data_IF_708062633057
#
_entry.id   IF_708062633057
#
_cell.length_a   1.000
_cell.length_b   1.000
_cell.length_c   1.000
_cell.angle_alpha   90.00
_cell.angle_beta   90.00
_cell.angle_gamma   90.00
#
_symmetry.space_group_name_H-M   'P 1'
#
loop_
_entity.id
_entity.type
_entity.pdbx_description
1 polymer ?
#
# COMPACT_ATOMS: atom_id res chain seq x y z
N UNK A 1 7.10 0.26 8.37
CA UNK A 1 6.89 -1.25 7.31
C UNK A 1 8.61 -2.00 7.26
N UNK A 2 8.37 -2.83 7.41
CA UNK A 2 9.42 -3.90 7.08
C UNK A 2 8.86 -5.20 6.57
N UNK A 3 9.66 -5.60 5.61
CA UNK A 3 9.67 -6.33 4.43
C UNK A 3 10.95 -7.55 5.20
N UNK A 4 10.48 -8.36 4.63
CA UNK A 4 11.55 -10.23 5.36
C UNK A 4 11.37 -10.85 3.60
N UNK A 5 12.52 -11.19 3.29
CA UNK A 5 12.02 -12.20 2.66
C UNK A 5 12.93 -13.38 2.71
N UNK A 6 12.89 -14.90 2.84
CA UNK A 6 13.35 -16.19 3.17
C UNK A 6 13.21 -16.68 2.19
N UNK A 7 14.54 -17.00 1.36
CA UNK A 7 15.05 -18.36 0.36
C UNK A 7 16.14 -18.64 0.36
N UNK A 8 15.95 -19.44 -0.58
CA UNK A 8 17.25 -20.20 -0.64
C UNK A 8 18.38 -19.98 -1.61
N UNK A 9 17.67 -19.17 -2.56
CA UNK A 9 18.33 -18.21 -3.27
C UNK A 9 18.79 -16.95 -2.91
N UNK A 10 19.27 -16.69 -1.80
CA UNK A 10 19.85 -15.28 -2.03
C UNK A 10 19.40 -14.22 -2.89
N UNK A 11 20.05 -13.88 -4.15
CA UNK A 11 20.11 -13.35 -4.88
C UNK A 11 18.87 -12.73 -5.16
N UNK A 12 18.22 -14.31 -5.65
CA UNK A 12 16.27 -13.85 -6.41
C UNK A 12 15.96 -13.62 -5.25
N UNK A 13 16.50 -13.93 -3.57
CA UNK A 13 15.47 -12.94 -2.66
C UNK A 13 15.75 -11.74 -2.37
N UNK A 14 16.37 -11.03 -2.93
CA UNK A 14 17.00 -9.74 -2.73
C UNK A 14 16.72 -9.03 -3.63
N UNK A 15 16.59 -9.44 -4.76
CA UNK A 15 15.68 -8.88 -5.91
C UNK A 15 14.40 -8.91 -5.87
N UNK A 16 13.51 -9.89 -5.29
CA UNK A 16 12.13 -9.75 -4.66
C UNK A 16 12.05 -8.69 -3.96
N UNK A 17 12.86 -8.39 -3.20
CA UNK A 17 12.69 -7.62 -1.68
C UNK A 17 12.74 -6.18 -3.01
N UNK A 18 13.34 -5.50 -3.76
CA UNK A 18 13.26 -4.48 -4.49
C UNK A 18 12.31 -4.66 -5.28
N UNK A 19 11.74 -5.86 -5.99
CA UNK A 19 10.34 -6.06 -6.86
C UNK A 19 9.21 -5.51 -5.64
N UNK A 20 9.32 -5.81 -4.52
CA UNK A 20 7.85 -5.62 -3.55
C UNK A 20 8.06 -4.22 -3.19
N UNK A 21 9.41 -3.87 -2.69
CA UNK A 21 9.48 -2.59 -2.02
C UNK A 21 8.82 -1.24 -3.35
N UNK A 22 9.81 -1.48 -4.40
CA UNK A 22 8.57 -0.55 -5.49
C UNK A 22 7.51 -0.75 -5.74
N UNK A 23 6.83 -1.84 -6.15
CA UNK A 23 5.14 -1.99 -5.97
C UNK A 23 4.67 -1.63 -4.83
N UNK A 24 5.07 -1.34 -3.82
CA UNK A 24 4.65 -0.95 -2.55
C UNK A 24 4.24 0.69 -3.05
N UNK A 25 5.48 1.27 -3.41
CA UNK A 25 5.66 2.86 -3.48
C UNK A 25 4.55 3.38 -4.66
N UNK A 26 4.81 2.08 -5.64
CA UNK A 26 3.85 2.46 -7.02
C UNK A 26 2.48 2.34 -6.44
N UNK A 27 2.17 1.73 -5.42
CA UNK A 27 0.41 2.13 -4.79
C UNK A 27 0.15 2.83 -3.85
N UNK A 28 1.32 3.52 -3.61
CA UNK A 28 0.85 3.99 -1.99
C UNK A 28 0.53 3.33 -1.00
N UNK A 29 1.31 2.62 -0.88
CA UNK A 29 0.97 1.47 0.57
C UNK A 29 2.06 1.55 1.56
N UNK A 30 2.91 2.54 1.28
CA UNK A 30 4.00 2.60 2.70
C UNK A 30 3.74 3.12 3.64
N UNK A 31 3.07 3.83 3.74
CA UNK A 31 1.96 4.06 5.42
C UNK A 31 0.53 3.28 5.91
N UNK A 32 0.90 2.65 4.81
CA UNK A 32 -0.78 1.29 5.17
C UNK A 32 -0.49 0.39 5.61
N UNK A 33 1.17 -0.69 4.77
CA UNK A 33 1.63 -1.63 5.07
C UNK A 33 2.21 -1.63 6.33
N UNK A 34 2.04 -2.70 7.29
CA UNK A 34 2.74 -2.85 8.75
C UNK A 34 4.21 -3.73 8.38
N UNK A 35 3.71 -4.99 7.57
CA UNK A 35 4.67 -5.71 7.11
C UNK A 35 4.42 -6.72 6.33
N UNK A 36 5.52 -7.15 5.67
CA UNK A 36 5.81 -8.26 4.66
C UNK A 36 6.59 -9.13 5.13
N UNK A 37 6.00 -10.51 4.90
CA UNK A 37 6.87 -11.39 5.34
C UNK A 37 6.78 -12.41 3.26
N UNK A 38 7.76 -12.80 3.26
CA UNK A 38 7.91 -13.44 1.78
C UNK A 38 8.78 -14.96 2.09
N UNK A 39 8.64 -16.45 1.24
CA UNK A 39 9.06 -17.00 1.72
C UNK A 39 8.73 -17.75 -0.02
N UNK A 40 9.93 -17.84 -0.30
CA UNK A 40 10.70 -18.80 -1.78
C UNK A 40 11.19 -19.67 -1.46
N UNK A 41 10.62 -20.53 -2.36
CA UNK A 41 11.28 -22.21 -2.16
C UNK A 41 11.11 -22.47 -3.75
N UNK A 42 12.52 -22.21 -4.18
CA UNK A 42 12.60 -23.14 -5.92
C UNK A 42 12.73 -24.42 -6.04
N UNK A 43 13.40 -25.01 -4.70
CA UNK A 43 13.32 -26.21 -5.36
C UNK A 43 11.97 -27.20 -4.94
N UNK A 44 10.92 -26.47 -4.45
CA UNK A 44 9.27 -27.07 -4.43
C UNK A 44 8.43 -26.27 -4.98
N UNK A 45 8.77 -25.47 -6.20
CA UNK A 45 8.35 -24.62 -6.52
C UNK A 45 7.31 -23.40 -5.93
N UNK A 46 7.25 -22.90 -4.78
CA UNK A 46 6.27 -22.29 -4.11
C UNK A 46 6.87 -21.10 -3.82
N UNK A 47 5.85 -20.07 -3.72
CA UNK A 47 5.77 -18.74 -3.33
C UNK A 47 5.04 -18.55 -2.01
N UNK A 48 5.18 -18.19 -0.81
CA UNK A 48 4.52 -17.57 0.02
C UNK A 48 4.94 -15.97 0.04
N UNK A 49 3.80 -15.39 0.12
CA UNK A 49 3.49 -13.73 0.80
C UNK A 49 2.90 -13.78 1.81
N UNK A 50 2.61 -12.96 2.94
CA UNK A 50 2.20 -12.42 3.66
C UNK A 50 2.46 -11.21 4.05
N UNK A 51 0.91 -10.11 3.48
CA UNK A 51 0.84 -8.94 4.09
C UNK A 51 -0.20 -8.57 5.47
N UNK A 52 0.58 -7.84 6.36
CA UNK A 52 -0.09 -7.25 7.66
C UNK A 52 -0.39 -5.78 6.80
N UNK A 53 -1.58 -5.07 6.84
CA UNK A 53 -1.85 -3.65 6.50
C UNK A 53 -2.88 -3.29 7.50
N UNK A 54 -3.22 -2.00 7.33
CA UNK A 54 -4.08 -1.44 8.17
C UNK A 54 -5.42 -1.12 7.35
N UNK A 55 -6.21 -1.69 7.83
CA UNK A 55 -7.77 -1.02 6.74
C UNK A 55 -8.14 0.18 7.61
N UNK A 56 -8.61 1.15 6.86
CA UNK A 56 -9.24 2.39 7.10
C UNK A 56 -10.62 2.35 7.00
N UNK A 57 -11.76 3.27 8.10
CA UNK A 57 -12.65 3.76 7.84
C UNK A 57 -12.81 4.70 6.12
N UNK A 58 -13.65 4.82 5.78
CA UNK A 58 -14.02 5.60 4.50
C UNK A 58 -14.41 7.12 5.14
N UNK A 59 -13.19 8.17 5.30
CA UNK A 59 -13.25 9.06 5.73
C UNK A 59 -13.00 9.82 3.60
N UNK A 60 -13.90 10.73 3.66
CA UNK A 60 -13.87 11.23 2.26
C UNK A 60 -13.38 13.01 2.28
N UNK A 61 -13.24 14.02 3.05
CA UNK A 61 -12.90 15.04 3.58
C UNK A 61 -11.55 15.11 3.79
N UNK A 62 -10.86 16.40 2.85
CA UNK A 62 -9.58 16.43 3.03
C UNK A 62 -9.41 16.83 4.48
N UNK A 63 -10.08 17.63 5.58
CA UNK A 63 -9.96 17.61 6.80
C UNK A 63 -9.74 16.64 8.05
N UNK A 64 -10.55 15.16 7.76
CA UNK A 64 -10.53 14.20 8.25
C UNK A 64 -9.36 12.70 7.60
N UNK A 65 -8.56 13.39 6.57
CA UNK A 65 -7.20 12.69 6.22
C UNK A 65 -5.94 13.51 6.27
N UNK A 66 -6.17 14.75 6.84
CA UNK A 66 -5.05 15.67 6.21
C UNK A 66 -5.29 16.40 7.70
N UNK A 67 -3.56 16.64 8.04
CA UNK A 67 -3.35 17.75 8.88
C UNK A 67 -3.18 19.50 7.94
N UNK A 68 -3.97 20.17 7.82
CA UNK A 68 -4.22 21.92 7.59
C UNK A 68 -3.62 22.71 8.19
N UNK A 69 -2.73 23.53 7.85
CA UNK A 69 -2.22 24.94 8.45
C UNK A 69 -1.76 25.74 7.64
N UNK A 70 -2.16 26.60 7.68
CA UNK A 70 -1.67 28.07 7.47
C UNK A 70 -0.79 28.80 7.16
N UNK A 71 -0.10 28.92 6.29
CA UNK A 71 1.36 29.32 6.55
C UNK A 71 1.33 30.99 5.75
N UNK A 72 2.27 31.72 5.73
CA UNK A 72 1.87 33.36 4.93
C UNK A 72 1.30 33.28 4.13
N UNK A 73 -0.53 33.09 3.65
CA UNK A 73 -1.39 33.01 2.91
C UNK A 73 -1.12 32.10 2.03
N UNK A 74 -0.31 31.07 2.36
CA UNK A 74 -0.58 29.79 1.77
C UNK A 74 -0.89 28.45 2.86
N UNK A 75 -1.38 27.88 2.41
CA UNK A 75 -1.60 26.29 3.34
C UNK A 75 -1.07 25.33 2.68
N UNK A 76 -0.46 25.01 3.74
CA UNK A 76 0.20 23.44 4.19
C UNK A 76 -0.67 22.55 4.56
N UNK A 77 -0.62 21.41 3.71
CA UNK A 77 -1.57 20.07 3.23
C UNK A 77 -0.38 18.94 3.74
N UNK A 78 -0.79 18.22 5.03
CA UNK A 78 0.16 16.87 5.21
C UNK A 78 -0.84 15.84 5.29
N UNK A 79 -1.08 15.05 4.34
CA UNK A 79 -1.84 13.72 4.09
C UNK A 79 -1.74 12.68 5.40
N UNK A 80 -2.25 11.75 5.87
CA UNK A 80 -1.93 10.74 6.96
C UNK A 80 -1.54 9.46 6.32
N UNK A 81 -1.65 9.84 4.98
CA UNK A 81 -1.19 8.36 4.15
C UNK A 81 -0.98 9.21 2.73
N UNK A 82 -0.14 8.24 1.85
CA UNK A 82 0.28 8.44 0.43
C UNK A 82 -1.05 8.39 -0.22
N UNK A 83 -1.93 7.17 0.06
CA UNK A 83 -2.59 6.78 -0.64
C UNK A 83 -3.90 7.60 -0.81
N UNK A 84 -3.61 8.60 -0.48
CA UNK A 84 -4.79 9.90 -0.50
C UNK A 84 -4.22 10.97 -1.15
N UNK A 85 -3.02 10.50 -1.65
CA UNK A 85 -2.35 12.04 -2.47
C UNK A 85 -2.81 12.42 -3.98
N UNK A 86 -2.90 11.03 -4.55
CA UNK A 86 -3.48 11.05 -5.79
C UNK A 86 -4.75 12.21 -6.36
N UNK A 87 -5.51 11.61 -5.33
CA UNK A 87 -6.84 12.10 -5.17
C UNK A 87 -7.46 13.64 -4.86
N UNK A 88 -6.39 13.88 -3.68
CA UNK A 88 -6.15 14.96 -3.34
C UNK A 88 -5.55 16.34 -4.59
N UNK A 89 -4.42 15.73 -4.68
CA UNK A 89 -3.69 16.92 -5.77
C UNK A 89 -5.06 17.20 -7.24
N UNK A 90 -5.57 15.71 -7.63
CA UNK A 90 -6.51 15.93 -8.51
C UNK A 90 -7.63 16.57 -8.09
N UNK A 91 -8.24 16.61 -7.27
CA UNK A 91 -9.26 17.75 -6.45
C UNK A 91 -8.67 19.05 -6.26
N UNK A 92 -7.69 18.93 -6.20
CA UNK A 92 -7.19 20.72 -5.27
C UNK A 92 -6.97 21.29 -6.94
N UNK A 93 -6.18 20.51 -7.61
CA UNK A 93 -5.79 20.91 -9.26
C UNK A 93 -7.02 21.54 -10.10
N UNK A 94 -8.31 21.28 -9.72
CA UNK A 94 -9.63 21.20 -10.44
C UNK A 94 -10.24 21.81 -9.65
N UNK A 95 -9.83 22.67 -8.50
CA UNK A 95 -10.94 23.81 -7.62
C UNK A 95 -9.85 24.98 -7.59
N UNK A 96 -8.33 25.03 -7.63
CA UNK A 96 -7.58 25.54 -7.41
C UNK A 96 -6.75 26.45 -8.54
N UNK A 97 -6.30 25.42 -9.45
CA UNK A 97 -5.45 25.53 -10.29
C UNK A 97 -4.11 25.11 -10.69
N UNK A 98 -3.58 24.45 -11.64
CA UNK A 98 -2.24 23.77 -10.94
C UNK A 98 -1.27 25.11 -10.89
N UNK A 99 -1.62 25.89 -11.20
CA UNK A 99 -0.52 26.87 -10.62
C UNK A 99 -0.15 27.41 -9.21
N UNK A 100 -1.02 27.01 -8.26
CA UNK A 100 -1.43 27.05 -6.99
C UNK A 100 -1.37 26.02 -6.28
N UNK A 101 -0.95 24.77 -6.84
CA UNK A 101 -1.20 23.65 -6.27
C UNK A 101 0.15 22.80 -6.25
N UNK A 102 1.00 22.77 -5.23
CA UNK A 102 2.37 22.18 -5.69
C UNK A 102 2.24 21.49 -4.54
N UNK A 103 3.51 20.00 -4.97
CA UNK A 103 3.56 19.04 -4.46
C UNK A 103 4.61 18.80 -3.19
N UNK A 104 5.27 18.91 -2.57
CA UNK A 104 6.22 19.76 -2.07
C UNK A 104 6.78 18.05 -1.75
N UNK A 105 6.24 17.07 -1.37
CA UNK A 105 6.53 15.86 -0.85
C UNK A 105 5.53 14.40 -1.06
N UNK A 106 6.12 13.10 -0.36
CA UNK A 106 5.27 12.09 -0.28
C UNK A 106 3.40 12.23 0.05
N UNK A 107 3.49 12.92 0.85
CA UNK A 107 2.45 13.18 1.59
C UNK A 107 2.02 14.96 1.72
N UNK A 108 2.76 15.93 0.92
CA UNK A 108 2.63 17.02 1.10
C UNK A 108 2.50 17.92 0.42
N UNK A 109 1.27 18.69 0.51
CA UNK A 109 0.58 19.64 -0.34
C UNK A 109 0.74 20.95 -0.04
N UNK A 110 0.90 22.28 -1.02
CA UNK A 110 1.24 23.77 -0.45
C UNK A 110 0.04 24.04 -1.80
N UNK A 111 -0.81 24.66 -0.57
CA UNK A 111 -2.21 25.48 -2.03
C UNK A 111 -1.95 27.00 -1.76
N UNK A 112 -2.07 27.65 -2.81
CA UNK A 112 -1.12 29.09 -2.53
C UNK A 112 -2.75 30.07 -2.52
N UNK A 113 -3.48 30.87 -1.44
CA UNK A 113 -4.52 31.82 -1.41
C UNK A 113 -5.32 31.28 -1.49
N UNK A 114 -5.56 30.01 -0.86
CA UNK A 114 -7.15 29.07 -0.67
C UNK A 114 -6.60 29.30 1.02
N UNK A 115 -8.29 29.33 1.40
CA UNK A 115 -8.86 29.30 2.61
C UNK A 115 -9.27 27.95 3.42
N UNK A 116 -8.31 27.84 5.01
CA UNK A 116 -8.17 26.18 5.59
C UNK A 116 -9.28 25.41 5.24
N UNK A 117 -10.32 26.43 5.95
CA UNK A 117 -11.89 25.97 6.04
C UNK A 117 -12.33 25.13 4.98
N UNK A 118 -12.52 25.75 4.02
CA UNK A 118 -12.61 25.50 2.52
C UNK A 118 -12.29 24.37 2.04
N UNK A 119 -10.67 24.31 2.29
CA UNK A 119 -9.93 23.07 2.33
C UNK A 119 -9.99 21.77 3.16
N UNK A 120 -11.02 22.26 4.34
CA UNK A 120 -11.29 21.26 5.39
C UNK A 120 -12.53 20.37 4.74
N UNK A 121 -13.25 21.14 4.25
CA UNK A 121 -14.94 20.33 3.83
C UNK A 121 -14.87 20.09 2.48
N UNK A 122 -13.77 19.83 2.07
CA UNK A 122 -13.54 19.40 0.38
C UNK A 122 -13.49 18.19 0.46
N UNK A 123 -14.35 17.53 0.08
CA UNK A 123 -14.29 16.05 -0.39
C UNK A 123 -13.61 15.48 -1.62
N UNK A 124 -12.18 14.15 -1.32
CA UNK A 124 -11.24 14.71 -2.41
C UNK A 124 -11.80 13.11 -3.22
N UNK A 125 -13.12 12.42 -2.43
CA UNK A 125 -13.12 10.75 -2.84
C UNK A 125 -14.36 10.99 -3.40
N UNK A 126 -14.80 10.20 -4.47
CA UNK A 126 -15.81 10.08 -5.08
C UNK A 126 -16.21 8.55 -4.52
N UNK A 127 -15.22 7.66 -4.17
CA UNK A 127 -15.50 6.41 -4.43
C UNK A 127 -14.11 5.54 -3.33
N UNK A 128 -14.47 4.90 -2.29
CA UNK A 128 -14.00 4.38 -1.38
C UNK A 128 -12.11 3.46 -1.93
N UNK A 129 -11.13 4.59 -1.90
CA UNK A 129 -9.96 3.61 -2.08
C UNK A 129 -10.16 2.22 -0.95
N UNK A 130 -9.97 1.20 -0.82
CA UNK A 130 -9.52 -0.14 -0.28
C UNK A 130 -7.87 -0.07 0.05
N UNK A 131 -7.57 -0.29 1.16
CA UNK A 131 -6.15 -0.65 1.09
C UNK A 131 -6.37 -2.18 1.14
N UNK A 132 -7.40 -3.05 1.40
CA UNK A 132 -7.03 -4.78 0.81
C UNK A 132 -7.49 -4.82 -0.60
N UNK A 133 -7.59 -4.14 -1.26
CA UNK A 133 -7.92 -3.89 -3.23
C UNK A 133 -6.24 -4.15 -3.05
N UNK A 134 -5.77 -2.47 -2.97
CA UNK A 134 -4.59 -2.22 -3.71
C UNK A 134 -3.69 -3.69 -3.02
N UNK A 135 -3.66 -4.29 -1.31
CA UNK A 135 -2.80 -4.99 -1.11
C UNK A 135 -3.27 -6.19 -2.22
N UNK A 136 -4.13 -6.58 -2.50
CA UNK A 136 -4.55 -7.59 -3.47
C UNK A 136 -3.76 -7.64 -4.94
N UNK A 137 -3.93 -5.84 -5.06
CA UNK A 137 -3.39 -5.89 -6.53
C UNK A 137 -1.35 -6.08 -6.07
N UNK A 138 -1.14 -5.66 -5.45
CA UNK A 138 0.19 -5.81 -5.21
C UNK A 138 0.86 -7.03 -5.05
N UNK A 139 0.09 -8.16 -4.24
CA UNK A 139 0.50 -9.39 -4.01
C UNK A 139 0.43 -10.29 -5.87
N UNK A 140 -0.70 -10.03 -6.28
CA UNK A 140 -0.79 -10.57 -7.98
C UNK A 140 0.27 -10.11 -8.72
N UNK A 141 0.55 -8.23 -8.74
CA UNK A 141 2.06 -7.71 -9.13
C UNK A 141 3.45 -8.95 -8.75
N UNK A 142 3.50 -9.50 -7.81
CA UNK A 142 4.60 -9.64 -7.26
C UNK A 142 5.07 -11.42 -6.98
N UNK A 143 3.42 -11.82 -7.45
CA UNK A 143 4.04 -13.64 -7.66
C UNK A 143 4.20 -14.25 -8.79
N UNK A 144 5.12 -15.31 -8.94
CA UNK A 144 5.80 -15.19 -10.46
C UNK A 144 4.40 -16.04 -11.49
N UNK A 145 4.43 -15.55 -12.34
CA UNK A 145 3.44 -15.51 -13.33
C UNK A 145 3.30 -17.50 -13.78
N UNK A 146 4.85 -17.76 -13.46
CA UNK A 146 4.51 -19.88 -13.90
C UNK A 146 3.93 -20.43 -12.58
N UNK A 147 3.77 -19.90 -11.65
CA UNK A 147 3.10 -20.60 -10.76
C UNK A 147 1.86 -19.98 -10.32
N UNK A 148 0.83 -21.61 -10.85
CA UNK A 148 -0.87 -21.15 -11.39
C UNK A 148 -1.97 -22.09 -10.22
N UNK A 149 -1.32 -22.32 -9.56
CA UNK A 149 -2.10 -22.76 -8.12
C UNK A 149 -2.33 -22.01 -7.17
N UNK A 150 -2.79 -21.48 -6.83
CA UNK A 150 -3.31 -20.44 -5.62
C UNK A 150 -3.97 -20.86 -4.57
N UNK A 151 -3.92 -20.64 -3.36
CA UNK A 151 -4.29 -20.60 -2.05
C UNK A 151 -4.19 -19.48 -1.04
N UNK A 152 -5.68 -18.73 -0.76
CA UNK A 152 -5.57 -17.89 -0.03
C UNK A 152 -6.45 -17.70 1.09
N UNK A 153 -5.43 -16.78 2.49
CA UNK A 153 -6.34 -16.68 3.57
C UNK A 153 -5.93 -15.65 4.29
N UNK A 154 -7.34 -14.92 4.53
CA UNK A 154 -7.25 -13.32 4.91
C UNK A 154 -8.17 -13.92 5.95
N UNK A 155 -7.27 -12.82 7.34
CA UNK A 155 -7.87 -12.97 8.61
C UNK A 155 -7.80 -11.16 8.67
N UNK A 156 -8.43 -11.06 8.97
CA UNK A 156 -8.82 -9.08 9.59
C UNK A 156 -8.11 -8.31 8.07
N UNK A 157 -7.24 -7.73 8.63
CA UNK A 157 -5.80 -7.08 8.09
C UNK A 157 -4.93 -7.88 7.93
N UNK A 158 -4.75 -8.90 7.92
CA UNK A 158 -4.02 -10.02 7.23
C UNK A 158 -4.27 -10.74 6.47
N UNK A 159 -3.54 -10.58 5.00
CA UNK A 159 -3.38 -11.35 3.80
C UNK A 159 -2.19 -12.33 3.64
N UNK A 160 -2.68 -13.60 3.63
CA UNK A 160 -1.35 -14.98 3.24
C UNK A 160 -1.78 -14.94 1.79
N UNK A 161 -0.97 -15.69 0.68
CA UNK A 161 -1.58 -16.07 -0.54
C UNK A 161 0.00 -17.12 -0.88
N UNK A 162 -0.35 -17.97 -1.01
CA UNK A 162 0.73 -19.06 -1.46
C UNK A 162 0.40 -19.32 -2.77
N UNK A 163 1.73 -19.27 -3.91
CA UNK A 163 1.43 -19.86 -5.50
C UNK A 163 2.69 -21.03 -5.24
N UNK A 164 2.21 -22.15 -6.33
CA UNK A 164 3.01 -22.97 -6.65
C UNK A 164 2.35 -23.45 -7.97
N UNK A 165 3.45 -24.51 -8.34
CA UNK A 165 2.86 -25.26 -9.71
C UNK A 165 1.91 -26.12 -9.59
N UNK A 166 2.23 -27.27 -8.54
CA UNK A 166 1.13 -28.39 -8.27
C UNK A 166 0.32 -28.17 -7.11
N UNK A 167 -0.26 -28.67 -7.11
CA UNK A 167 -1.48 -28.56 -5.96
C UNK A 167 -0.70 -28.80 -4.27
N UNK A 168 -1.09 -27.58 -3.87
CA UNK A 168 -0.33 -27.37 -2.50
C UNK A 168 -0.96 -28.47 -1.35
N UNK A 169 0.09 -28.70 -0.75
CA UNK A 169 0.18 -30.01 0.49
C UNK A 169 -0.54 -29.22 1.72
N UNK A 170 -1.04 -29.59 2.34
CA UNK A 170 -1.74 -29.33 4.02
C UNK A 170 -0.51 -28.88 4.67
N UNK A 171 0.82 -29.64 4.72
CA UNK A 171 1.69 -29.40 5.67
C UNK A 171 2.28 -28.02 5.56
N UNK A 172 2.23 -27.34 3.81
CA UNK A 172 2.51 -25.98 3.58
C UNK A 172 1.83 -25.19 3.58
N UNK A 173 0.43 -25.29 3.58
CA UNK A 173 -0.37 -24.17 4.14
C UNK A 173 0.07 -24.25 5.96
N UNK A 174 0.33 -25.35 6.59
CA UNK A 174 0.45 -25.17 8.10
C UNK A 174 1.94 -24.15 8.31
N UNK A 175 2.97 -25.19 7.67
CA UNK A 175 4.20 -24.03 7.27
C UNK A 175 3.97 -22.75 6.68
N UNK A 176 2.95 -22.30 6.29
CA UNK A 176 2.53 -21.06 5.68
C UNK A 176 2.11 -20.01 6.85
N UNK A 177 0.63 -20.22 7.40
CA UNK A 177 0.88 -20.21 8.45
C UNK A 177 1.49 -19.79 9.59
N UNK A 178 1.62 -20.66 9.85
CA UNK A 178 3.21 -20.19 11.15
C UNK A 178 3.95 -19.15 10.87
N UNK A 179 4.44 -18.72 9.83
CA UNK A 179 5.19 -17.68 9.39
C UNK A 179 4.64 -16.52 10.43
N UNK A 180 5.37 -16.17 11.03
CA UNK A 180 5.36 -14.73 12.08
C UNK A 180 5.86 -13.51 10.52
N UNK A 181 4.80 -12.78 10.74
CA UNK A 181 4.81 -11.08 9.72
C UNK A 181 5.25 -10.37 11.43
N UNK A 182 6.83 -9.76 11.82
CA UNK A 182 7.11 -9.31 12.37
C UNK A 182 6.36 -7.92 12.50
N UNK A 183 5.38 -7.11 13.17
CA UNK A 183 4.79 -5.84 13.07
C UNK A 183 6.10 -4.83 13.24
#
# INVERSE_FOLDING_TARGET
MKIVVVSSDSKGGEMYRHIIERNVEDLALGSSVVGIVVLIKPELPLFVIKVRYKERESKNKLGELAKIEQRSGNVRIVLEDEIDLGDALKTLWSTYGRDKVEQSGRTEIVVKGADPDSLRELKIRKERVSVSEKVNELVNRVIPEGLRVRYAVREGDLLMVMAAEDPIPEDWKRMATDLAVDT
#
